data_IF_338415627764
#
_entry.id   IF_338415627764
#
_cell.length_a   1.000
_cell.length_b   1.000
_cell.length_c   1.000
_cell.angle_alpha   90.00
_cell.angle_beta   90.00
_cell.angle_gamma   90.00
#
_symmetry.space_group_name_H-M   'P 1'
#
loop_
_entity.id
_entity.type
_entity.pdbx_description
1 polymer ?
#
# COMPACT_ATOMS: atom_id res chain seq x y z
N UNK A 1 27.85 -6.70 29.62
CA UNK A 1 28.09 -5.97 28.05
C UNK A 1 27.14 -7.09 27.51
N UNK A 2 25.73 -6.90 27.18
CA UNK A 2 24.21 -7.61 27.29
C UNK A 2 23.55 -6.60 25.94
N UNK A 3 24.17 -6.31 24.96
CA UNK A 3 22.74 -5.56 23.92
C UNK A 3 22.37 -6.52 22.79
N UNK A 4 22.08 -7.21 23.30
CA UNK A 4 21.28 -8.43 22.47
C UNK A 4 19.53 -8.35 22.50
N UNK A 5 18.93 -7.85 23.66
CA UNK A 5 17.36 -7.60 23.57
C UNK A 5 16.67 -6.61 22.81
N UNK A 6 17.25 -6.14 21.49
CA UNK A 6 16.23 -5.57 20.42
C UNK A 6 16.16 -6.20 19.33
N UNK A 7 15.60 -7.36 19.13
CA UNK A 7 15.46 -7.38 18.16
C UNK A 7 13.33 -7.84 18.29
N UNK A 8 12.73 -7.26 18.46
CA UNK A 8 11.22 -7.08 18.15
C UNK A 8 11.20 -7.78 16.58
N UNK A 9 10.11 -8.88 16.63
CA UNK A 9 9.83 -9.50 15.61
C UNK A 9 9.29 -8.35 14.67
N UNK A 10 9.67 -8.39 13.58
CA UNK A 10 9.55 -7.47 12.55
C UNK A 10 9.84 -8.75 11.45
N UNK A 11 8.69 -9.44 10.34
CA UNK A 11 8.59 -9.05 9.09
C UNK A 11 9.24 -10.61 8.22
N UNK A 12 8.97 -11.38 8.71
CA UNK A 12 8.80 -13.13 7.32
C UNK A 12 8.02 -12.86 6.67
N UNK A 13 8.13 -11.75 5.74
CA UNK A 13 8.30 -11.36 4.11
C UNK A 13 9.06 -11.24 3.01
N UNK A 14 10.16 -12.14 3.43
CA UNK A 14 11.56 -11.82 2.36
C UNK A 14 11.66 -12.85 1.57
N UNK A 15 10.75 -13.17 0.66
CA UNK A 15 11.20 -14.16 -0.59
C UNK A 15 10.68 -14.20 -2.10
N UNK A 16 9.67 -13.34 -1.75
CA UNK A 16 8.88 -13.00 -3.57
C UNK A 16 8.12 -12.18 -3.96
N UNK A 17 9.15 -10.88 -3.25
CA UNK A 17 8.57 -9.46 -3.72
C UNK A 17 8.31 -9.01 -4.89
N UNK A 18 7.68 -9.62 -5.64
CA UNK A 18 7.95 -9.62 -7.84
C UNK A 18 7.42 -8.73 -7.86
N UNK A 19 7.93 -8.79 -9.34
CA UNK A 19 7.91 -7.06 -10.11
C UNK A 19 5.95 -6.84 -9.87
N UNK A 20 5.14 -7.93 -10.14
CA UNK A 20 3.99 -7.39 -9.06
C UNK A 20 3.21 -6.54 -8.75
N UNK A 21 3.92 -7.24 -7.20
CA UNK A 21 4.01 -6.36 -5.69
C UNK A 21 4.17 -4.67 -5.64
N UNK A 22 5.76 -4.68 -6.43
CA UNK A 22 6.11 -3.09 -6.79
C UNK A 22 5.24 -2.43 -7.62
N UNK A 23 4.80 -3.14 -8.71
CA UNK A 23 3.86 -2.27 -10.10
C UNK A 23 2.77 -1.68 -8.92
N UNK A 24 1.58 -3.03 -7.96
CA UNK A 24 0.75 -3.13 -7.67
C UNK A 24 0.74 -1.85 -6.29
N UNK A 25 1.79 -1.92 -5.60
CA UNK A 25 2.61 -0.56 -4.70
C UNK A 25 2.58 1.02 -4.97
N UNK A 26 2.96 1.01 -6.65
CA UNK A 26 3.37 1.72 -7.41
C UNK A 26 1.70 2.56 -8.06
N UNK A 27 0.87 1.68 -7.86
CA UNK A 27 -0.86 2.06 -8.81
C UNK A 27 -1.63 2.19 -7.35
N UNK A 28 -1.39 1.96 -6.04
CA UNK A 28 -1.79 2.11 -4.92
C UNK A 28 -0.91 3.93 -4.38
N UNK A 29 0.08 4.07 -4.48
CA UNK A 29 0.57 5.32 -4.27
C UNK A 29 0.15 6.47 -5.37
N UNK A 30 -0.40 5.86 -6.45
CA UNK A 30 -0.40 6.71 -7.46
C UNK A 30 -1.88 7.30 -7.41
N UNK A 31 -3.56 6.61 -6.69
CA UNK A 31 -4.22 6.39 -6.81
C UNK A 31 -4.19 7.22 -5.33
N UNK A 32 -3.75 7.26 -4.32
CA UNK A 32 -3.73 7.95 -2.94
C UNK A 32 -3.21 9.37 -3.21
N UNK A 33 -2.36 9.43 -3.93
CA UNK A 33 -1.74 11.05 -4.57
C UNK A 33 -2.75 11.78 -5.37
N UNK A 34 -3.51 10.83 -6.05
CA UNK A 34 -4.74 11.59 -6.95
C UNK A 34 -5.54 11.48 -5.57
N UNK A 35 -5.97 11.06 -4.78
CA UNK A 35 -7.28 11.11 -3.82
C UNK A 35 -6.99 12.54 -2.57
N UNK A 36 -5.50 12.42 -2.87
CA UNK A 36 -5.29 13.90 -1.96
C UNK A 36 -5.20 15.09 -2.79
N UNK A 37 -5.68 14.99 -3.39
CA UNK A 37 -6.01 16.20 -4.88
C UNK A 37 -7.14 17.03 -4.16
N UNK A 38 -6.76 18.50 -4.01
CA UNK A 38 -7.61 19.44 -3.36
C UNK A 38 -9.43 19.85 -4.32
N UNK A 39 -8.78 19.58 -5.69
CA UNK A 39 -10.00 20.02 -6.45
C UNK A 39 -10.78 18.56 -7.14
N UNK A 40 -11.04 17.33 -6.12
CA UNK A 40 -11.33 16.32 -6.39
C UNK A 40 -13.01 16.63 -6.01
N UNK A 41 -13.90 15.96 -7.01
CA UNK A 41 -15.20 15.69 -6.80
C UNK A 41 -15.49 14.83 -5.78
N UNK A 42 -16.97 14.95 -5.23
CA UNK A 42 -17.01 13.68 -4.44
C UNK A 42 -17.17 12.81 -5.14
N UNK A 43 -17.40 12.18 -6.24
CA UNK A 43 -17.81 11.33 -7.29
C UNK A 43 -16.26 10.86 -7.55
N UNK A 44 -15.39 11.38 -7.96
CA UNK A 44 -14.37 11.33 -8.42
C UNK A 44 -13.59 10.66 -6.69
N UNK A 45 -13.48 11.22 -5.83
CA UNK A 45 -13.12 10.88 -4.69
C UNK A 45 -13.46 9.57 -4.37
N UNK A 46 -15.04 9.46 -4.50
CA UNK A 46 -15.75 7.50 -4.55
C UNK A 46 -14.87 6.53 -5.00
N UNK A 47 -15.17 7.32 -6.39
CA UNK A 47 -14.14 6.16 -7.31
C UNK A 47 -13.15 5.74 -6.98
N UNK A 48 -11.56 6.90 -7.03
CA UNK A 48 -10.33 6.61 -6.20
C UNK A 48 -10.20 5.54 -5.06
N UNK A 49 -11.38 5.68 -4.02
CA UNK A 49 -11.38 4.73 -3.07
C UNK A 49 -11.53 3.56 -3.16
N UNK A 50 -12.52 3.60 -4.34
CA UNK A 50 -12.81 1.99 -4.75
C UNK A 50 -12.10 1.57 -5.67
N UNK A 51 -10.89 2.33 -5.98
CA UNK A 51 -10.04 1.38 -6.67
C UNK A 51 -8.81 1.26 -5.99
N UNK A 52 -8.49 2.15 -5.00
CA UNK A 52 -7.99 2.00 -3.85
C UNK A 52 -7.92 0.41 -3.26
N UNK A 53 -9.39 0.25 -2.73
CA UNK A 53 -9.52 -1.09 -1.64
C UNK A 53 -9.65 -1.95 -2.79
N UNK A 54 -9.59 -2.36 -4.25
CA UNK A 54 -9.54 -2.94 -4.84
C UNK A 54 -7.88 -3.67 -5.39
N UNK A 55 -6.98 -2.22 -5.13
CA UNK A 55 -5.73 -2.49 -5.15
C UNK A 55 -4.91 -3.14 -3.73
N UNK A 56 -5.36 -2.97 -2.69
CA UNK A 56 -5.06 -3.08 -1.21
C UNK A 56 -5.43 -4.64 -1.63
N UNK A 57 -6.81 -5.45 -1.77
CA UNK A 57 -7.20 -6.75 -1.71
C UNK A 57 -6.38 -7.88 -2.48
N UNK A 58 -5.91 -7.10 -4.05
CA UNK A 58 -4.67 -7.42 -5.01
C UNK A 58 -3.69 -8.00 -4.77
N UNK A 59 -2.75 -7.03 -3.67
CA UNK A 59 -1.91 -6.78 -2.37
C UNK A 59 -1.68 -8.05 -1.05
N UNK A 60 -2.99 -8.22 -0.62
CA UNK A 60 -3.55 -9.01 0.54
C UNK A 60 -3.08 -8.00 1.52
N UNK A 61 -3.24 -6.46 1.58
CA UNK A 61 -3.39 -5.36 2.53
C UNK A 61 -4.19 -5.53 3.09
N UNK A 62 -5.69 -6.37 3.31
CA UNK A 62 -6.76 -5.77 3.67
C UNK A 62 -7.48 -6.97 4.88
#
# INVERSE_FOLDING_TARGET
MDSEKYMEKTEQKTANYTCNDYRAEMVLLGLQRQLARPDLTPEEKAELKSRIAEAEKQMGLD
#
